data_IF_797742098687
#
_entry.id   IF_797742098687
#
_cell.length_a   1.000
_cell.length_b   1.000
_cell.length_c   1.000
_cell.angle_alpha   90.00
_cell.angle_beta   90.00
_cell.angle_gamma   90.00
#
_symmetry.space_group_name_H-M   'P 1'
#
loop_
_entity.id
_entity.type
_entity.pdbx_description
1 polymer ?
#
# COMPACT_ATOMS: atom_id res chain seq x y z
N UNK A 1 -14.83 5.77 -21.55
CA UNK A 1 -13.85 4.90 -20.96
C UNK A 1 -13.74 5.59 -19.93
N UNK A 2 -14.88 4.53 -19.11
CA UNK A 2 -14.54 4.58 -17.45
C UNK A 2 -13.43 4.14 -16.77
N UNK A 3 -12.23 3.43 -17.73
CA UNK A 3 -11.22 2.52 -16.33
C UNK A 3 -10.27 3.60 -16.06
N UNK A 4 -10.25 5.24 -16.71
CA UNK A 4 -9.15 6.06 -16.34
C UNK A 4 -9.33 6.50 -14.53
N UNK A 5 -10.87 6.79 -14.47
CA UNK A 5 -10.61 7.30 -12.89
C UNK A 5 -11.14 6.73 -11.71
N UNK A 6 -11.09 5.30 -11.81
CA UNK A 6 -10.34 4.13 -10.88
C UNK A 6 -8.94 4.06 -10.23
N UNK A 7 -7.96 4.35 -11.42
CA UNK A 7 -6.61 3.68 -11.57
C UNK A 7 -6.16 5.24 -10.81
N UNK A 8 -6.46 6.63 -11.21
CA UNK A 8 -5.76 7.73 -10.31
C UNK A 8 -6.61 8.00 -8.54
N UNK A 9 -7.51 7.48 -8.30
CA UNK A 9 -7.58 6.97 -7.03
C UNK A 9 -7.08 5.94 -6.17
N UNK A 10 -6.78 4.97 -6.99
CA UNK A 10 -6.01 3.44 -6.12
C UNK A 10 -4.26 4.43 -5.99
N UNK A 11 -3.77 4.55 -7.17
CA UNK A 11 -2.34 5.36 -7.06
C UNK A 11 -2.08 6.50 -6.49
N UNK A 12 -3.40 7.17 -5.74
CA UNK A 12 -3.34 8.06 -4.97
C UNK A 12 -3.10 7.57 -3.44
N UNK A 13 -3.85 6.70 -3.41
CA UNK A 13 -4.05 5.66 -2.02
C UNK A 13 -2.94 4.87 -1.66
N UNK A 14 -2.41 4.41 -2.75
CA UNK A 14 -0.59 4.02 -2.59
C UNK A 14 0.00 4.90 -2.44
N UNK A 15 0.00 5.88 -2.71
CA UNK A 15 0.95 7.31 -2.29
C UNK A 15 1.20 7.53 -1.00
N UNK A 16 -0.49 7.47 -0.58
CA UNK A 16 -0.45 7.66 1.06
C UNK A 16 0.19 6.76 2.20
N UNK A 17 0.11 5.71 1.76
CA UNK A 17 0.14 4.85 2.33
C UNK A 17 1.81 4.33 2.07
N UNK A 18 2.68 4.66 1.33
CA UNK A 18 3.83 4.47 1.15
C UNK A 18 4.55 6.10 2.11
N UNK A 19 4.19 6.97 1.81
CA UNK A 19 4.22 7.76 2.63
C UNK A 19 4.24 7.95 4.57
N UNK A 20 2.85 7.16 4.96
CA UNK A 20 2.57 6.68 6.31
C UNK A 20 4.01 5.34 6.59
N UNK A 21 4.35 4.71 5.53
CA UNK A 21 5.23 4.26 5.98
C UNK A 21 6.87 4.98 6.15
N UNK A 22 6.89 6.12 5.42
CA UNK A 22 8.60 6.51 5.63
C UNK A 22 8.25 7.73 6.96
N UNK A 23 7.03 7.70 7.21
CA UNK A 23 6.38 8.48 8.55
C UNK A 23 6.82 7.45 9.57
N UNK A 24 6.88 6.25 9.38
CA UNK A 24 7.31 5.04 10.58
C UNK A 24 5.89 4.58 11.38
N UNK A 25 4.66 4.85 11.01
CA UNK A 25 3.49 5.25 11.60
C UNK A 25 2.77 3.59 11.13
N UNK A 26 3.75 2.55 11.64
CA UNK A 26 3.18 1.21 11.61
C UNK A 26 2.07 0.42 11.89
N UNK A 27 0.95 0.80 12.67
CA UNK A 27 -0.41 0.88 13.24
C UNK A 27 -1.21 1.44 12.04
N UNK A 28 -1.12 2.70 11.80
CA UNK A 28 -1.78 3.07 10.41
C UNK A 28 -1.89 2.50 8.95
N UNK A 29 -0.51 2.26 8.96
CA UNK A 29 -0.20 1.05 7.57
C UNK A 29 -0.81 -0.11 7.28
N UNK A 30 -1.04 -0.54 8.71
CA UNK A 30 -1.83 -1.95 8.83
C UNK A 30 -3.16 -2.00 8.73
N UNK A 31 -3.90 -0.99 9.41
CA UNK A 31 -5.21 -0.54 8.88
C UNK A 31 -5.04 -0.39 7.56
N UNK A 32 -4.30 0.53 6.99
CA UNK A 32 -4.94 0.49 5.13
C UNK A 32 -4.42 -0.55 4.52
N UNK A 33 -3.82 -1.74 5.02
CA UNK A 33 -3.40 -2.77 4.19
C UNK A 33 -4.48 -3.59 4.56
N UNK A 34 -4.98 -3.97 5.80
CA UNK A 34 -6.48 -4.75 6.05
C UNK A 34 -7.34 -3.66 5.23
N UNK A 35 -7.85 -2.82 4.40
CA UNK A 35 -8.44 -2.82 3.78
C UNK A 35 -7.91 -2.28 2.32
N UNK A 36 -7.24 -2.83 1.53
CA UNK A 36 -6.82 -3.05 0.19
C UNK A 36 -6.89 -4.76 -0.10
N UNK A 37 -6.85 -4.68 -1.10
CA UNK A 37 -7.43 -6.14 -1.87
C UNK A 37 -5.89 -6.39 -2.29
N UNK A 38 -5.41 -7.73 -1.57
CA UNK A 38 -4.16 -8.51 -2.01
C UNK A 38 -3.91 -7.99 -3.60
N UNK A 39 -4.86 -7.79 -4.81
CA UNK A 39 -3.71 -7.34 -5.72
C UNK A 39 -3.17 -5.92 -5.47
N UNK A 40 -3.35 -5.06 -5.15
CA UNK A 40 -3.31 -3.81 -4.42
C UNK A 40 -1.93 -4.06 -3.40
N UNK A 41 -1.96 -4.95 -2.72
CA UNK A 41 -0.91 -4.76 -1.63
C UNK A 41 0.45 -5.46 -2.70
N UNK A 42 0.44 -6.85 -3.88
CA UNK A 42 1.26 -6.80 -4.55
C UNK A 42 1.34 -5.19 -5.01
N UNK A 43 0.72 -4.90 -6.23
CA UNK A 43 1.03 -3.64 -6.51
C UNK A 43 2.22 -2.68 -5.86
N UNK A 44 1.97 -2.68 -4.37
CA UNK A 44 2.41 -1.71 -3.73
C UNK A 44 3.61 -2.02 -3.11
N UNK A 45 3.86 -3.32 -3.25
CA UNK A 45 5.36 -3.83 -2.80
C UNK A 45 6.00 -4.24 -4.01
N UNK A 46 5.63 -4.09 -5.15
CA UNK A 46 6.48 -3.84 -6.27
C UNK A 46 7.03 -2.24 -6.47
N UNK A 47 6.12 -1.32 -5.94
CA UNK A 47 6.90 -0.14 -5.68
C UNK A 47 7.80 0.25 -4.76
N UNK A 48 7.25 -0.63 -3.86
CA UNK A 48 7.90 0.00 -2.50
C UNK A 48 10.11 -0.72 -2.55
N UNK A 49 10.51 0.23 -1.97
CA UNK A 49 12.42 -0.22 -2.09
C UNK A 49 11.97 -1.56 -1.08
N UNK A 50 12.93 -2.45 -0.85
CA UNK A 50 13.51 -3.62 -0.33
C UNK A 50 12.97 -3.39 1.29
N UNK A 51 13.58 -2.68 1.99
CA UNK A 51 13.01 -2.15 3.70
C UNK A 51 11.88 -1.98 3.20
N UNK A 52 10.97 -1.45 2.89
CA UNK A 52 9.96 -0.92 3.11
C UNK A 52 9.04 -2.27 2.78
N UNK A 53 9.07 -3.18 1.39
CA UNK A 53 9.01 -4.51 1.54
C UNK A 53 8.35 -5.07 2.61
N UNK A 54 9.91 -5.27 3.07
CA UNK A 54 9.77 -6.66 4.02
C UNK A 54 8.91 -5.95 5.47
N UNK A 55 8.60 -4.47 6.19
CA UNK A 55 7.78 -3.97 6.73
C UNK A 55 6.49 -4.34 6.59
N UNK A 56 5.40 -4.06 5.53
CA UNK A 56 4.65 -4.68 4.76
C UNK A 56 4.19 -6.29 4.73
N UNK A 57 5.35 -7.18 4.58
CA UNK A 57 5.13 -8.45 4.28
C UNK A 57 5.19 -8.88 5.80
N UNK A 58 5.62 -8.27 6.68
CA UNK A 58 4.98 -8.54 7.98
C UNK A 58 3.96 -8.37 8.46
N UNK A 59 3.07 -7.07 8.11
CA UNK A 59 1.57 -6.57 8.35
C UNK A 59 0.71 -7.18 7.56
N UNK A 60 0.76 -7.82 6.91
CA UNK A 60 -0.18 -8.67 5.95
C UNK A 60 -0.45 -9.41 6.46
N UNK A 61 -1.64 -10.02 7.16
CA UNK A 61 -1.85 -11.16 7.89
C UNK A 61 -1.79 -12.16 6.83
N UNK A 62 -1.54 -13.84 7.49
CA UNK A 62 -1.65 -15.08 6.25
C UNK A 62 -3.26 -15.07 5.36
#
# INVERSE_FOLDING_TARGET
MPQEQEQDTSRERLQAISKLLEEGTLAQVERELRSLHPAEIAHLMESLPHEQREIVWELVPP
#
